data_IF_214992803150
#
_entry.id   IF_214992803150
#
_cell.length_a   1.000
_cell.length_b   1.000
_cell.length_c   1.000
_cell.angle_alpha   90.00
_cell.angle_beta   90.00
_cell.angle_gamma   90.00
#
_symmetry.space_group_name_H-M   'P 1'
#
loop_
_entity.id
_entity.type
_entity.pdbx_description
1 polymer ?
#
# COMPACT_ATOMS: atom_id res chain seq x y z
N UNK A 1 -13.06 -5.46 7.22
CA UNK A 1 -13.88 -5.73 6.64
C UNK A 1 -12.90 -6.21 5.55
N UNK A 2 -11.64 -5.67 5.36
CA UNK A 2 -10.74 -6.65 4.27
C UNK A 2 -10.62 -7.70 5.27
N UNK A 3 -10.72 -9.06 4.75
CA UNK A 3 -10.82 -10.74 5.53
C UNK A 3 -9.84 -11.27 4.42
N UNK A 4 -9.13 -11.99 5.28
CA UNK A 4 -7.69 -12.57 5.07
C UNK A 4 -8.60 -14.18 4.82
N UNK A 5 -8.19 -14.31 3.27
CA UNK A 5 -8.99 -15.33 1.89
C UNK A 5 -8.18 -16.86 2.85
N UNK A 6 -7.35 -16.70 3.43
CA UNK A 6 -7.00 -18.07 4.27
C UNK A 6 -7.84 -19.01 5.56
N UNK A 7 -8.42 -17.44 6.09
CA UNK A 7 -8.83 -17.87 7.52
C UNK A 7 -10.53 -17.28 7.32
N UNK A 8 -10.56 -16.28 6.78
CA UNK A 8 -12.58 -16.07 6.45
C UNK A 8 -12.35 -14.83 7.59
N UNK A 9 -11.60 -14.88 8.64
CA UNK A 9 -11.77 -13.59 9.72
C UNK A 9 -11.18 -12.31 9.14
N UNK A 10 -11.75 -11.20 9.50
CA UNK A 10 -11.21 -10.01 9.73
C UNK A 10 -9.07 -10.46 9.38
N UNK A 11 -8.17 -9.18 8.29
CA UNK A 11 -7.31 -9.41 8.04
C UNK A 11 -6.31 -8.87 9.43
N UNK A 12 -5.22 -9.77 9.86
CA UNK A 12 -4.60 -9.16 10.81
C UNK A 12 -3.13 -8.61 10.56
N UNK A 13 -3.40 -7.65 10.27
CA UNK A 13 -2.16 -6.49 10.02
C UNK A 13 -1.88 -5.46 10.89
N UNK A 14 -0.75 -5.11 11.20
CA UNK A 14 -0.10 -4.05 11.74
C UNK A 14 -0.18 -2.73 11.08
N UNK A 15 -0.79 -2.66 9.95
CA UNK A 15 -1.00 -1.57 9.50
C UNK A 15 -2.06 -0.78 9.59
N UNK A 16 -2.48 0.20 9.96
CA UNK A 16 -3.66 1.42 10.22
C UNK A 16 -4.24 1.42 8.82
N UNK A 17 -3.29 2.06 7.70
CA UNK A 17 -3.93 2.13 6.38
C UNK A 17 -2.34 1.92 5.46
N UNK A 18 -3.04 1.69 4.14
CA UNK A 18 -2.50 1.74 3.15
C UNK A 18 -3.09 2.83 1.72
N UNK A 19 -1.94 3.73 1.12
CA UNK A 19 -2.50 4.97 0.52
C UNK A 19 -2.05 4.57 -1.08
N UNK A 20 -2.38 3.60 -2.44
CA UNK A 20 -1.83 3.84 -3.70
C UNK A 20 -2.00 5.49 -4.24
N UNK A 21 -0.81 5.45 -5.05
CA UNK A 21 -1.02 6.63 -6.14
C UNK A 21 -0.48 5.86 -7.33
N UNK A 22 -2.03 5.94 -8.42
CA UNK A 22 -1.62 5.68 -9.94
C UNK A 22 -2.35 5.99 -10.55
N UNK A 23 -2.42 6.16 -11.98
CA UNK A 23 -3.07 6.45 -12.74
C UNK A 23 -4.77 6.50 -12.97
N UNK A 24 -4.85 5.32 -12.50
CA UNK A 24 -6.30 4.60 -12.57
C UNK A 24 -6.64 4.33 -11.25
N UNK A 25 -7.59 5.17 -11.09
CA UNK A 25 -8.23 4.79 -9.65
C UNK A 25 -9.00 3.37 -9.29
N UNK A 26 -8.79 2.72 -10.62
CA UNK A 26 -9.73 1.55 -10.74
C UNK A 26 -8.56 0.72 -10.44
N UNK A 27 -7.16 0.51 -10.43
CA UNK A 27 -5.85 -0.18 -10.33
C UNK A 27 -5.81 0.53 -8.94
N UNK A 28 -5.64 1.58 -8.38
CA UNK A 28 -5.22 1.42 -7.23
C UNK A 28 -6.62 1.28 -5.91
N UNK A 29 -7.55 1.39 -6.62
CA UNK A 29 -8.35 0.52 -5.26
C UNK A 29 -8.43 -0.70 -5.04
N UNK A 30 -8.20 -1.95 -6.07
CA UNK A 30 -7.42 -2.75 -5.96
C UNK A 30 -5.88 -3.02 -5.61
N UNK A 31 -5.09 -2.63 -6.06
CA UNK A 31 -3.57 -2.48 -5.09
C UNK A 31 -4.09 -2.29 -4.24
N UNK A 32 -4.72 -1.35 -3.28
CA UNK A 32 -4.87 -0.96 -2.10
C UNK A 32 -5.46 -2.17 -1.14
N UNK A 33 -5.99 -2.80 -1.49
CA UNK A 33 -6.52 -4.12 -0.92
C UNK A 33 -5.44 -5.25 -0.86
N UNK A 34 -4.63 -5.74 -2.13
CA UNK A 34 -4.26 -6.16 -1.98
C UNK A 34 -2.69 -5.88 -1.53
N UNK A 35 -2.20 -4.51 -1.87
CA UNK A 35 -0.89 -3.98 -0.88
C UNK A 35 -1.15 -3.99 0.74
N UNK A 36 -2.29 -3.56 1.32
CA UNK A 36 -2.71 -3.96 2.81
C UNK A 36 -2.63 -5.62 3.17
N UNK A 37 -2.98 -6.30 1.89
CA UNK A 37 -3.22 -7.85 2.37
C UNK A 37 -1.36 -8.20 2.08
N UNK A 38 -1.07 -7.67 1.64
CA UNK A 38 0.52 -8.40 1.17
C UNK A 38 1.77 -7.97 2.48
N UNK A 39 1.27 -6.48 2.61
CA UNK A 39 2.12 -5.62 4.00
C UNK A 39 3.93 -5.02 2.68
N UNK A 40 4.64 -4.11 3.19
CA UNK A 40 4.90 -3.58 2.50
C UNK A 40 6.49 -4.64 1.93
N UNK A 41 6.58 -5.64 2.52
CA UNK A 41 8.23 -6.01 2.26
C UNK A 41 7.38 -7.08 0.61
N UNK A 42 6.64 -7.52 0.69
CA UNK A 42 5.69 -8.68 -0.59
C UNK A 42 4.93 -7.43 -1.89
N UNK A 43 4.73 -5.96 -1.02
CA UNK A 43 4.58 -5.27 -1.88
C UNK A 43 5.83 -4.91 -3.29
N UNK A 44 7.01 -4.40 -2.47
CA UNK A 44 7.88 -4.36 -3.23
C UNK A 44 8.55 -5.41 -4.21
N UNK A 45 8.44 -7.11 -3.57
CA UNK A 45 8.92 -8.11 -4.29
C UNK A 45 7.93 -8.26 -5.47
N UNK A 46 6.43 -7.61 -5.50
CA UNK A 46 5.06 -7.71 -7.03
C UNK A 46 5.30 -6.59 -7.73
N UNK A 47 6.44 -5.35 -7.15
CA UNK A 47 6.25 -4.33 -8.07
C UNK A 47 7.78 -5.12 -8.37
N UNK A 48 8.52 -5.40 -8.23
CA UNK A 48 10.02 -5.83 -8.85
C UNK A 48 9.51 -7.19 -9.74
N UNK A 49 8.69 -7.76 -9.81
CA UNK A 49 8.43 -8.76 -10.80
C UNK A 49 7.53 -8.19 -11.72
N UNK A 50 7.34 -6.58 -11.99
CA UNK A 50 6.67 -6.02 -13.16
C UNK A 50 5.11 -7.03 -13.82
N UNK A 51 4.30 -7.67 -12.35
CA UNK A 51 3.00 -8.07 -12.45
C UNK A 51 2.10 -7.00 -12.54
N UNK A 52 2.41 -5.75 -11.84
CA UNK A 52 1.13 -5.13 -11.90
C UNK A 52 1.70 -3.54 -12.55
N UNK A 53 1.28 -2.32 -13.17
CA UNK A 53 1.37 -1.32 -13.50
C UNK A 53 1.60 -0.52 -12.72
N UNK A 54 2.48 0.58 -13.21
CA UNK A 54 3.46 1.35 -12.22
C UNK A 54 2.35 2.04 -11.04
N UNK A 55 2.98 2.63 -9.60
CA UNK A 55 2.46 2.57 -8.82
C UNK A 55 3.31 3.08 -7.82
N UNK A 56 2.75 4.12 -6.96
CA UNK A 56 3.84 4.31 -5.48
C UNK A 56 2.66 4.19 -4.25
N UNK A 57 3.10 3.60 -3.39
CA UNK A 57 2.85 3.62 -2.11
C UNK A 57 3.08 3.69 -0.65
N UNK A 58 2.38 4.54 0.11
CA UNK A 58 2.40 4.91 1.52
C UNK A 58 1.64 3.56 2.59
N UNK A 59 2.44 3.01 3.45
CA UNK A 59 2.07 2.29 4.17
C UNK A 59 2.15 2.53 5.84
N UNK A 60 0.98 3.42 6.75
CA UNK A 60 1.25 3.73 8.10
C UNK A 60 0.79 2.91 8.77
N UNK A 61 2.06 2.38 9.65
CA UNK A 61 1.55 1.43 10.84
C UNK A 61 0.64 1.84 12.37
N UNK A 62 0.36 0.61 13.02
CA UNK A 62 -0.43 1.31 13.80
C UNK A 62 0.44 2.07 14.99
N UNK A 63 2.01 1.93 14.84
CA UNK A 63 2.37 2.31 15.89
C UNK A 63 3.00 3.97 15.89
N UNK A 64 2.37 4.03 14.15
CA UNK A 64 2.82 5.69 13.72
C UNK A 64 4.20 5.51 12.90
N UNK A 65 4.61 4.30 12.62
CA UNK A 65 5.63 4.23 12.11
C UNK A 65 5.48 4.38 10.21
N UNK A 66 6.17 5.21 9.37
CA UNK A 66 5.50 4.87 7.73
C UNK A 66 7.11 4.47 7.20
N UNK A 67 5.91 3.55 6.38
CA UNK A 67 7.33 3.27 4.96
C UNK A 67 6.77 3.47 3.39
N UNK A 68 7.52 3.91 2.91
CA UNK A 68 6.89 4.18 1.42
C UNK A 68 7.35 3.73 0.26
N UNK A 69 7.20 3.32 -1.23
CA UNK A 69 7.90 2.99 -2.12
C UNK A 69 8.44 4.10 -2.53
N UNK A 70 9.62 3.61 -3.54
CA UNK A 70 10.53 4.74 -3.91
C UNK A 70 9.87 5.08 -5.06
N UNK A 71 9.69 6.64 -4.99
CA UNK A 71 9.42 7.68 -6.24
C UNK A 71 8.26 8.36 -5.19
N UNK A 72 7.57 7.67 -4.28
CA UNK A 72 6.50 8.33 -3.51
C UNK A 72 6.62 9.86 -2.84
N UNK A 73 8.00 10.56 -2.51
CA UNK A 73 8.11 11.48 -2.32
C UNK A 73 7.87 12.62 -3.19
N UNK A 74 7.82 12.13 -4.45
CA UNK A 74 7.25 13.39 -5.20
C UNK A 74 6.01 13.99 -5.06
N UNK A 75 5.10 13.21 -4.53
CA UNK A 75 3.74 13.93 -4.24
C UNK A 75 3.50 14.02 -3.12
N UNK A 76 4.50 14.04 -1.77
CA UNK A 76 4.89 14.89 -0.77
C UNK A 76 4.67 16.56 -0.56
N UNK A 77 3.84 16.94 -0.04
CA UNK A 77 3.42 18.61 -0.32
C UNK A 77 3.91 18.54 1.58
N UNK A 78 5.41 19.49 1.47
CA UNK A 78 5.86 20.21 2.93
C UNK A 78 4.53 21.03 3.05
N UNK A 79 3.93 20.81 3.45
CA UNK A 79 3.07 22.19 4.09
C UNK A 79 3.87 23.38 4.34
N UNK A 80 3.87 24.50 3.85
CA UNK A 80 4.70 25.93 4.06
C UNK A 80 4.04 26.67 5.57
N UNK A 81 4.19 26.30 6.99
CA UNK A 81 4.24 26.86 7.61
C UNK A 81 3.94 28.08 8.24
#
# INVERSE_FOLDING_TARGET
HLIDTKTGYPCNSDLASVSIISDSSFEADILSTVCYYLDYDKTIELQNKDIVGDFEAEFIYKDGSVRRTMGFERYEHKGED
#
